data_IF_526175681433
#
_entry.id   IF_526175681433
#
_cell.length_a   1.000
_cell.length_b   1.000
_cell.length_c   1.000
_cell.angle_alpha   90.00
_cell.angle_beta   90.00
_cell.angle_gamma   90.00
#
_symmetry.space_group_name_H-M   'P 1'
#
loop_
_entity.id
_entity.type
_entity.pdbx_description
1 polymer ?
#
# COMPACT_ATOMS: atom_id res chain seq x y z
N UNK A 1 14.46 -17.24 -5.47
CA UNK A 1 14.36 -16.57 -4.25
C UNK A 1 14.83 -15.29 -4.15
N UNK A 2 14.19 -14.49 -3.77
CA UNK A 2 14.80 -13.19 -3.88
C UNK A 2 15.10 -12.73 -2.09
N UNK A 3 14.05 -12.75 -1.65
CA UNK A 3 14.90 -12.27 -0.35
C UNK A 3 13.85 -13.24 1.34
N UNK A 4 14.51 -12.99 2.10
CA UNK A 4 13.84 -13.62 3.54
C UNK A 4 13.55 -12.73 4.55
N UNK A 5 12.78 -12.34 4.69
CA UNK A 5 12.21 -11.76 6.31
C UNK A 5 11.88 -12.29 7.31
N UNK A 6 11.98 -12.20 8.44
CA UNK A 6 11.75 -12.82 9.73
C UNK A 6 10.21 -13.86 9.99
N UNK A 7 9.80 -13.22 8.66
CA UNK A 7 8.11 -14.21 8.74
C UNK A 7 7.77 -14.55 7.27
N UNK A 8 8.89 -14.09 6.13
CA UNK A 8 7.97 -14.03 4.73
C UNK A 8 8.76 -14.44 3.94
N UNK A 9 9.32 -15.72 3.03
CA UNK A 9 9.70 -16.00 2.08
C UNK A 9 9.41 -15.74 0.56
N UNK A 10 10.09 -14.67 0.38
CA UNK A 10 9.49 -13.74 -1.11
C UNK A 10 10.16 -14.86 -2.33
N UNK A 11 9.35 -15.39 -3.23
CA UNK A 11 9.33 -16.73 -4.38
C UNK A 11 9.06 -15.58 -6.02
N UNK A 12 9.37 -16.46 -6.55
CA UNK A 12 9.75 -16.00 -8.05
C UNK A 12 8.59 -17.41 -8.70
N UNK A 13 7.56 -17.55 -9.10
CA UNK A 13 6.73 -18.28 -9.57
C UNK A 13 6.03 -17.91 -10.81
N UNK A 14 7.19 -18.31 -12.12
CA UNK A 14 7.47 -17.60 -13.42
C UNK A 14 8.63 -16.21 -13.00
N UNK A 15 7.64 -15.20 -14.00
CA UNK A 15 7.96 -13.84 -14.07
C UNK A 15 7.25 -13.30 -12.36
N UNK A 16 6.21 -13.67 -12.28
CA UNK A 16 5.76 -13.44 -10.85
C UNK A 16 6.53 -13.32 -9.68
N UNK A 17 6.43 -12.23 -8.93
CA UNK A 17 6.74 -12.39 -7.68
C UNK A 17 5.69 -12.52 -6.41
N UNK A 18 5.71 -13.47 -5.77
CA UNK A 18 4.78 -14.25 -4.78
C UNK A 18 5.35 -14.11 -3.05
N UNK A 19 4.92 -14.29 -2.36
CA UNK A 19 5.61 -14.54 -1.15
C UNK A 19 4.96 -15.68 0.07
N UNK A 20 5.69 -16.79 0.59
CA UNK A 20 5.31 -17.45 1.14
C UNK A 20 5.45 -17.09 2.87
N UNK A 21 3.66 -17.08 3.10
CA UNK A 21 3.73 -16.61 4.95
C UNK A 21 3.39 -17.72 5.66
N UNK A 22 3.27 -17.42 6.93
CA UNK A 22 3.27 -18.70 7.94
C UNK A 22 1.12 -18.67 7.87
N UNK A 23 0.88 -19.04 8.63
CA UNK A 23 -0.96 -19.03 8.60
C UNK A 23 -1.42 -17.47 9.28
N UNK A 24 -1.16 -16.70 10.11
CA UNK A 24 -0.98 -15.63 10.73
C UNK A 24 -0.76 -14.68 10.02
N UNK A 25 0.39 -14.57 9.16
CA UNK A 25 0.56 -13.47 8.21
C UNK A 25 -0.53 -13.21 7.19
N UNK A 26 0.01 -11.78 7.07
CA UNK A 26 -0.82 -10.78 5.97
C UNK A 26 -1.83 -11.34 4.98
N UNK A 27 -2.37 -11.59 4.66
CA UNK A 27 -3.33 -11.50 3.41
C UNK A 27 -2.91 -10.50 2.13
N UNK A 28 -3.00 -10.81 1.25
CA UNK A 28 -2.49 -9.91 0.17
C UNK A 28 -2.72 -10.94 -1.09
N UNK A 29 -3.19 -10.43 -2.40
CA UNK A 29 -3.10 -11.10 -3.76
C UNK A 29 -2.06 -12.36 -4.00
N UNK A 30 -0.96 -11.55 -3.47
CA UNK A 30 -0.04 -12.81 -4.03
C UNK A 30 1.39 -13.51 -2.95
N UNK A 31 0.00 -13.43 -1.40
CA UNK A 31 0.42 -14.12 -0.27
C UNK A 31 -0.17 -15.48 -0.19
N UNK A 32 0.94 -16.28 -0.23
CA UNK A 32 0.44 -17.61 0.04
C UNK A 32 0.72 -17.74 1.53
N UNK A 33 -0.22 -18.31 2.35
CA UNK A 33 -0.13 -18.85 3.32
C UNK A 33 -0.36 -20.25 3.47
N UNK A 34 1.12 -20.36 4.60
CA UNK A 34 0.66 -21.74 4.97
C UNK A 34 0.06 -22.52 6.39
N UNK A 35 -0.37 -23.57 6.45
CA UNK A 35 -1.34 -24.07 7.46
C UNK A 35 -0.45 -24.01 8.78
N UNK A 36 1.00 -23.42 8.37
CA UNK A 36 1.93 -23.55 9.95
C UNK A 36 2.16 -22.26 10.07
N UNK A 37 2.58 -21.46 11.58
CA UNK A 37 2.87 -20.38 12.20
C UNK A 37 3.77 -20.25 11.33
N UNK A 38 4.85 -20.52 11.02
CA UNK A 38 6.40 -20.03 10.07
C UNK A 38 6.40 -20.70 9.09
N UNK A 39 6.85 -20.09 8.26
CA UNK A 39 7.92 -20.86 6.93
C UNK A 39 8.80 -21.18 7.56
N UNK A 40 8.59 -23.01 6.88
CA UNK A 40 9.60 -23.92 7.00
C UNK A 40 10.80 -23.06 6.71
N UNK A 41 11.87 -23.63 8.28
CA UNK A 41 12.96 -23.35 7.80
C UNK A 41 14.15 -23.65 6.81
N UNK A 42 13.65 -24.93 6.56
CA UNK A 42 14.48 -25.84 5.16
C UNK A 42 14.46 -25.16 3.76
N UNK A 43 13.37 -23.61 3.60
CA UNK A 43 13.16 -22.83 2.53
C UNK A 43 13.65 -21.86 2.86
N UNK A 44 14.51 -21.39 4.03
CA UNK A 44 15.06 -20.19 4.13
C UNK A 44 16.62 -20.39 3.45
N UNK A 45 17.76 -19.22 3.15
CA UNK A 45 18.86 -19.16 2.94
C UNK A 45 19.77 -19.72 4.05
N UNK A 46 20.22 -20.61 3.61
CA UNK A 46 21.45 -21.36 4.05
C UNK A 46 22.75 -20.61 3.66
N UNK A 47 23.24 -19.82 4.19
CA UNK A 47 24.88 -18.95 3.72
C UNK A 47 25.73 -19.81 3.19
N UNK A 48 25.39 -21.40 3.60
CA UNK A 48 26.50 -22.00 2.93
C UNK A 48 26.47 -23.17 1.48
N UNK A 49 24.82 -22.81 0.96
CA UNK A 49 24.60 -23.14 -0.22
C UNK A 49 23.88 -21.98 -1.35
N UNK A 50 24.56 -21.81 -2.12
CA UNK A 50 23.68 -20.93 -3.20
C UNK A 50 22.77 -21.28 -4.55
N UNK A 51 22.59 -22.46 -4.32
CA UNK A 51 21.60 -23.17 -5.20
C UNK A 51 20.26 -22.92 -5.40
N UNK A 52 19.48 -22.22 -6.72
CA UNK A 52 18.16 -21.75 -6.77
C UNK A 52 17.55 -23.22 -5.87
N UNK A 53 16.47 -23.44 -5.02
CA UNK A 53 15.62 -24.49 -4.88
C UNK A 53 14.35 -23.97 -4.96
N UNK A 54 13.81 -24.56 -6.23
CA UNK A 54 12.68 -24.41 -6.35
C UNK A 54 11.58 -25.60 -5.30
N UNK A 55 10.59 -24.85 -4.88
CA UNK A 55 9.64 -25.72 -4.19
C UNK A 55 7.93 -25.95 -4.94
N UNK A 56 7.46 -27.13 -4.78
CA UNK A 56 6.13 -27.24 -4.92
C UNK A 56 5.75 -27.03 -4.22
N UNK A 57 4.20 -26.14 -4.23
CA UNK A 57 3.54 -26.05 -3.09
C UNK A 57 2.11 -27.15 -3.69
N UNK A 58 1.31 -27.27 -2.58
CA UNK A 58 -0.22 -28.41 -2.75
C UNK A 58 -1.23 -27.43 -2.71
N UNK A 59 -1.55 -27.32 -3.24
CA UNK A 59 -2.77 -25.97 -3.18
C UNK A 59 -4.43 -27.05 -2.99
N UNK A 60 -4.53 -28.17 -2.85
CA UNK A 60 -5.08 -28.83 -2.66
C UNK A 60 -6.06 -28.48 -1.32
N UNK A 61 -7.57 -27.98 -1.08
CA UNK A 61 -8.19 -27.47 0.10
C UNK A 61 -7.68 -25.73 -0.02
N UNK A 62 -6.95 -24.78 -0.76
CA UNK A 62 -6.32 -23.92 -0.57
C UNK A 62 -7.66 -23.18 -0.89
N UNK A 63 -7.95 -22.31 -0.14
CA UNK A 63 -8.70 -20.92 -0.70
C UNK A 63 -8.58 -19.56 -0.48
N UNK A 64 -8.79 -19.06 -1.91
CA UNK A 64 -8.52 -17.77 -2.27
C UNK A 64 -9.13 -16.90 -2.26
N UNK A 65 -8.70 -15.77 -1.21
CA UNK A 65 -8.90 -14.56 -0.60
C UNK A 65 -8.91 -13.69 -1.72
N UNK A 66 -10.50 -12.84 -1.16
CA UNK A 66 -10.41 -11.57 -1.94
C UNK A 66 -11.19 -10.65 -0.82
N UNK A 67 -10.57 -9.03 -0.99
CA UNK A 67 -11.59 -8.28 -0.32
C UNK A 67 -12.82 -7.84 -0.27
N UNK A 68 -13.72 -8.08 1.06
CA UNK A 68 -14.99 -7.53 0.54
C UNK A 68 -15.39 -6.36 -0.08
N UNK A 69 -15.93 -6.41 -1.03
CA UNK A 69 -16.62 -5.44 -1.93
C UNK A 69 -17.43 -4.34 -1.00
N UNK A 70 -16.60 -2.81 -1.34
CA UNK A 70 -17.54 -1.84 -0.92
C UNK A 70 -18.55 -1.39 -1.06
N UNK A 71 -19.51 -0.78 -0.47
CA UNK A 71 -20.09 0.20 -1.01
C UNK A 71 -20.18 0.57 -2.00
N UNK A 72 -21.17 1.11 -3.06
CA UNK A 72 -21.06 1.84 -4.52
C UNK A 72 -22.07 3.06 -4.26
N UNK A 73 -21.65 4.40 -4.89
CA UNK A 73 -22.33 5.93 -5.19
C UNK A 73 -21.63 6.77 -4.33
N UNK A 74 -21.64 8.07 -4.75
CA UNK A 74 -21.66 8.79 -4.26
C UNK A 74 -21.49 9.25 -2.65
N UNK A 75 -22.92 8.52 -1.52
CA UNK A 75 -22.37 8.96 -0.55
C UNK A 75 -21.18 7.77 0.15
N UNK A 76 -21.05 6.56 -0.22
CA UNK A 76 -19.34 5.97 -0.23
C UNK A 76 -17.94 6.67 -0.26
N UNK A 77 -18.28 7.33 -1.85
CA UNK A 77 -17.41 8.67 -1.72
C UNK A 77 -16.68 9.28 -0.89
N UNK A 78 -18.41 10.34 -0.76
CA UNK A 78 -18.24 11.22 0.59
C UNK A 78 -18.13 10.58 1.73
N UNK A 79 -18.65 9.10 2.09
CA UNK A 79 -18.25 8.45 4.08
C UNK A 79 -16.86 8.39 3.56
N UNK A 80 -15.79 7.83 2.74
CA UNK A 80 -14.23 7.69 2.29
C UNK A 80 -13.59 9.18 3.32
N UNK A 81 -14.14 10.22 2.06
CA UNK A 81 -13.42 11.28 2.54
C UNK A 81 -13.61 12.26 3.58
N UNK A 82 -15.06 11.53 4.23
CA UNK A 82 -14.98 12.06 5.74
C UNK A 82 -14.91 11.22 6.84
N UNK A 83 -14.48 9.88 6.27
CA UNK A 83 -13.94 9.30 7.77
C UNK A 83 -12.38 9.33 7.52
N UNK A 84 -11.74 9.42 6.38
CA UNK A 84 -10.16 9.86 6.27
C UNK A 84 -9.98 10.95 7.01
N UNK A 85 -10.76 12.16 7.21
CA UNK A 85 -10.50 13.18 7.69
C UNK A 85 -10.32 12.97 9.50
N UNK A 86 -11.44 11.89 9.83
CA UNK A 86 -11.62 12.08 10.91
C UNK A 86 -10.83 11.02 11.73
N UNK A 87 -9.77 9.77 10.76
CA UNK A 87 -9.09 9.14 11.32
C UNK A 87 -7.39 9.58 11.13
N UNK A 88 -7.27 10.26 10.36
CA UNK A 88 -5.95 11.31 10.26
C UNK A 88 -5.74 12.67 11.62
N UNK A 89 -6.71 12.64 12.61
CA UNK A 89 -7.33 13.28 13.17
C UNK A 89 -6.63 12.53 14.51
N UNK A 90 -7.01 11.40 14.41
CA UNK A 90 -6.79 10.22 15.50
C UNK A 90 -4.90 9.44 14.97
N UNK A 91 -4.78 10.18 14.18
CA UNK A 91 -3.20 9.15 14.00
C UNK A 91 -2.33 8.59 15.31
N UNK A 92 -2.28 9.83 16.10
CA UNK A 92 -1.46 9.45 17.26
C UNK A 92 -2.09 8.50 18.07
N UNK A 93 -3.55 7.74 17.88
CA UNK A 93 -4.05 6.65 19.01
C UNK A 93 -3.42 5.61 18.42
N UNK A 94 -2.85 5.35 17.10
CA UNK A 94 -2.53 4.18 16.68
C UNK A 94 -1.35 3.88 17.00
N UNK A 95 -0.59 4.49 17.66
CA UNK A 95 0.79 4.56 18.23
C UNK A 95 2.04 5.90 17.29
N UNK A 96 3.09 5.50 17.82
CA UNK A 96 4.31 6.92 17.18
C UNK A 96 3.85 6.85 15.76
N UNK A 97 3.67 7.94 15.19
CA UNK A 97 3.44 8.34 14.02
C UNK A 97 5.05 8.46 13.65
N UNK A 98 5.12 7.60 12.40
CA UNK A 98 6.43 7.83 11.60
C UNK A 98 6.08 8.29 9.94
N UNK A 99 7.88 8.47 10.12
CA UNK A 99 7.92 8.76 8.38
C UNK A 99 6.95 9.84 8.10
N UNK A 100 6.48 9.60 6.71
CA UNK A 100 5.47 10.24 6.07
C UNK A 100 4.14 10.46 7.14
N UNK A 101 3.32 9.60 8.04
CA UNK A 101 2.64 9.97 8.73
C UNK A 101 2.79 11.00 9.97
N UNK A 102 4.29 10.78 10.08
CA UNK A 102 4.61 11.89 11.17
C UNK A 102 4.27 13.60 9.93
N UNK A 103 4.64 13.17 9.34
CA UNK A 103 4.66 14.51 7.63
C UNK A 103 3.09 14.86 7.79
N UNK A 104 2.46 13.71 7.56
CA UNK A 104 1.06 14.52 7.34
C UNK A 104 0.42 15.13 8.62
N UNK A 105 0.67 14.96 9.99
CA UNK A 105 0.41 15.34 11.41
C UNK A 105 1.35 16.90 11.37
N UNK A 106 1.98 17.41 9.69
CA UNK A 106 2.67 18.69 10.17
C UNK A 106 4.50 18.58 10.64
N UNK A 107 4.32 17.75 10.99
CA UNK A 107 5.78 17.33 11.75
C UNK A 107 7.16 17.53 10.53
N UNK A 108 8.04 17.52 10.62
CA UNK A 108 9.22 17.42 9.87
C UNK A 108 9.27 16.16 9.22
N UNK A 109 9.92 15.51 7.80
CA UNK A 109 10.29 14.85 7.63
C UNK A 109 11.91 13.78 8.30
N UNK A 110 12.04 12.71 8.67
CA UNK A 110 13.42 12.44 9.11
C UNK A 110 14.43 12.71 8.31
N UNK A 111 15.62 13.36 8.27
CA UNK A 111 16.31 13.88 7.72
C UNK A 111 17.15 13.60 6.47
N UNK A 112 16.95 11.85 6.25
CA UNK A 112 17.16 10.92 4.76
C UNK A 112 15.84 11.20 3.75
N UNK A 113 14.82 11.84 4.41
CA UNK A 113 13.31 11.49 3.62
C UNK A 113 13.22 13.48 3.46
N UNK A 114 13.83 14.22 4.20
CA UNK A 114 13.28 16.23 4.03
C UNK A 114 13.48 16.69 2.63
N UNK A 115 14.50 16.06 1.81
CA UNK A 115 14.23 16.72 0.38
C UNK A 115 13.04 16.01 -0.28
N UNK A 116 12.12 15.20 0.07
CA UNK A 116 10.86 14.82 -0.60
C UNK A 116 9.40 15.31 -0.05
N UNK A 117 10.07 16.27 1.15
CA UNK A 117 8.35 16.97 1.63
C UNK A 117 8.01 17.87 0.78
N UNK A 118 8.30 18.06 -0.05
CA UNK A 118 8.02 19.18 -1.65
C UNK A 118 7.32 18.08 -2.17
N UNK A 119 7.88 17.10 -2.71
CA UNK A 119 7.30 16.24 -3.44
C UNK A 119 5.86 15.53 -3.19
N UNK A 120 6.36 15.17 -2.03
CA UNK A 120 5.22 14.36 -1.05
C UNK A 120 3.57 15.09 -0.98
N UNK A 121 4.03 16.54 -0.47
CA UNK A 121 2.70 17.58 -0.59
C UNK A 121 2.28 17.24 -1.89
N UNK A 122 2.95 17.51 -2.68
CA UNK A 122 2.69 17.91 -4.27
C UNK A 122 1.99 16.45 -4.57
N UNK A 123 2.20 15.48 -3.97
CA UNK A 123 1.67 14.18 -4.48
C UNK A 123 0.02 13.89 -3.83
N UNK A 124 0.37 14.56 -2.87
CA UNK A 124 -1.43 13.76 -1.51
C UNK A 124 -1.99 15.38 -2.47
N UNK A 125 -1.27 16.25 -2.65
CA UNK A 125 -2.48 17.67 -2.82
C UNK A 125 -3.14 17.05 -4.75
N UNK A 126 -2.27 16.72 -5.17
CA UNK A 126 -2.59 16.14 -6.60
C UNK A 126 -3.66 14.98 -6.98
N UNK A 127 -3.31 14.29 -6.03
CA UNK A 127 -4.63 13.16 -5.84
C UNK A 127 -5.91 13.89 -5.04
N UNK A 128 -5.61 14.96 -3.74
CA UNK A 128 -6.79 15.12 -3.42
C UNK A 128 -8.15 16.36 -4.78
N UNK A 129 -6.92 16.80 -5.39
CA UNK A 129 -7.54 17.55 -6.17
C UNK A 129 -8.07 17.41 -7.89
N UNK A 130 -8.14 15.80 -8.21
CA UNK A 130 -7.68 14.87 -9.05
C UNK A 130 -7.10 15.32 -10.25
N UNK A 131 -6.05 15.53 -9.88
CA UNK A 131 -4.81 15.96 -10.75
C UNK A 131 -4.29 14.67 -10.65
N UNK A 132 -4.20 13.60 -12.17
CA UNK A 132 -3.58 12.66 -12.30
C UNK A 132 -2.41 12.69 -12.83
N UNK A 133 -2.05 14.01 -14.11
CA UNK A 133 -0.78 14.64 -14.06
C UNK A 133 -0.22 14.52 -13.76
N UNK A 134 -0.67 15.26 -12.23
CA UNK A 134 0.70 16.26 -11.09
C UNK A 134 0.80 15.10 -10.23
N UNK A 135 -0.15 13.85 -10.26
CA UNK A 135 0.03 12.57 -9.25
C UNK A 135 1.08 12.24 -9.22
N UNK A 136 1.18 11.86 -10.84
CA UNK A 136 2.38 10.84 -11.21
C UNK A 136 3.09 11.65 -11.80
N UNK A 137 3.53 12.97 -11.83
CA UNK A 137 5.03 13.50 -11.62
C UNK A 137 5.41 13.97 -10.77
N UNK A 138 4.68 14.04 -9.05
CA UNK A 138 4.77 14.52 -7.82
C UNK A 138 5.88 12.54 -7.47
N UNK A 139 4.99 11.83 -7.80
CA UNK A 139 4.81 10.19 -7.27
C UNK A 139 6.16 9.67 -8.12
N UNK A 140 6.50 10.55 -9.27
CA UNK A 140 8.22 9.97 -9.96
C UNK A 140 9.27 10.19 -8.84
N UNK A 141 9.34 11.19 -8.48
CA UNK A 141 10.13 11.47 -7.58
C UNK A 141 10.13 11.41 -6.26
N UNK A 142 9.63 10.62 -6.05
CA UNK A 142 9.39 10.05 -4.57
C UNK A 142 9.83 8.48 -4.52
N UNK A 143 9.54 7.36 -5.78
CA UNK A 143 10.28 6.26 -6.11
C UNK A 143 11.51 6.26 -5.58
N UNK A 144 11.63 4.94 -5.35
CA UNK A 144 13.32 4.31 -4.32
C UNK A 144 13.43 4.91 -3.03
N UNK A 145 13.06 6.50 -3.10
CA UNK A 145 13.59 6.90 -1.72
C UNK A 145 12.88 6.69 -0.15
N UNK A 146 14.35 6.05 0.34
CA UNK A 146 14.39 5.53 1.78
C UNK A 146 14.85 4.21 1.74
N UNK A 147 15.49 3.64 2.88
CA UNK A 147 16.09 2.76 3.02
C UNK A 147 15.35 1.45 2.50
N UNK A 148 15.59 -0.31 2.23
CA UNK A 148 15.09 -1.17 2.73
C UNK A 148 14.21 -1.73 1.22
N UNK A 149 13.53 -3.10 1.56
CA UNK A 149 12.84 -3.56 0.00
C UNK A 149 11.49 -3.10 -0.33
N UNK A 150 10.60 -2.21 0.57
CA UNK A 150 10.14 -1.29 0.12
C UNK A 150 10.55 -0.17 0.73
N UNK A 151 11.15 1.19 -0.05
CA UNK A 151 11.22 2.07 0.15
C UNK A 151 9.78 2.94 0.63
N UNK A 152 9.72 4.23 1.53
CA UNK A 152 8.93 4.62 2.22
C UNK A 152 8.41 5.28 0.99
N UNK A 153 9.07 5.87 0.17
CA UNK A 153 9.03 6.71 -1.11
C UNK A 153 7.89 6.01 -1.93
N UNK A 154 8.15 5.14 -2.47
CA UNK A 154 7.30 3.92 -2.66
C UNK A 154 5.94 3.97 -1.71
N UNK A 155 6.04 3.96 -0.66
CA UNK A 155 4.73 3.36 -0.19
C UNK A 155 3.94 4.49 0.05
N UNK A 156 4.60 5.52 0.60
CA UNK A 156 3.35 6.77 0.38
C UNK A 156 2.61 6.92 -1.23
N UNK A 157 3.75 6.71 -2.16
CA UNK A 157 3.17 6.72 -3.52
C UNK A 157 1.98 5.87 -3.86
N UNK A 158 2.20 4.46 -3.31
CA UNK A 158 1.38 3.08 -3.54
C UNK A 158 -0.38 3.49 -2.59
N UNK A 159 0.22 3.66 -1.22
CA UNK A 159 -1.01 4.10 -0.53
C UNK A 159 -1.65 5.28 -1.51
N UNK A 160 -1.29 6.61 -1.88
CA UNK A 160 -2.47 7.24 -2.45
C UNK A 160 -2.75 6.90 -4.27
N UNK A 161 -2.18 6.31 -4.65
CA UNK A 161 -2.72 5.73 -5.97
C UNK A 161 -3.74 4.57 -5.70
N UNK A 162 -3.27 3.62 -4.49
CA UNK A 162 -4.38 2.71 -4.24
C UNK A 162 -5.82 3.30 -3.38
N UNK A 163 -5.84 4.87 -3.04
CA UNK A 163 -6.62 5.58 -2.19
C UNK A 163 -7.83 6.29 -3.55
N UNK A 164 -6.87 6.73 -4.94
CA UNK A 164 -7.29 6.88 -6.11
C UNK A 164 -8.22 5.48 -6.61
N UNK A 165 -7.21 4.67 -6.71
CA UNK A 165 -8.53 3.60 -7.27
C UNK A 165 -9.56 3.00 -6.33
N UNK A 166 -9.28 3.02 -4.71
CA UNK A 166 -10.50 2.84 -4.14
C UNK A 166 -11.64 4.00 -5.04
N UNK A 167 -11.51 5.05 -4.76
CA UNK A 167 -12.66 6.34 -5.03
C UNK A 167 -13.38 5.93 -6.65
N UNK A 168 -12.20 5.55 -7.53
CA UNK A 168 -12.93 5.12 -8.61
C UNK A 168 -14.06 3.84 -8.83
N UNK A 169 -13.42 2.81 -7.98
CA UNK A 169 -14.66 1.64 -7.66
C UNK A 169 -15.61 1.74 -6.98
N UNK A 170 -15.61 3.13 -6.29
CA UNK A 170 -16.78 3.16 -5.92
C UNK A 170 -17.50 4.22 -6.23
N UNK A 171 -17.53 4.77 -7.42
CA UNK A 171 -17.98 5.43 -8.11
C UNK A 171 -19.33 4.86 -9.01
N UNK A 172 -19.66 5.69 -9.38
CA UNK A 172 -21.06 4.62 -10.73
C UNK A 172 -20.31 5.04 -12.15
N UNK A 173 -19.07 5.91 -11.93
CA UNK A 173 -18.81 6.04 -13.45
C UNK A 173 -17.49 5.72 -14.06
N UNK A 174 -17.70 4.10 -14.07
CA UNK A 174 -16.69 3.79 -14.87
C UNK A 174 -15.73 3.80 -15.88
N UNK A 175 -16.33 4.60 -16.95
CA UNK A 175 -16.06 4.97 -18.11
C UNK A 175 -15.71 6.44 -17.99
N UNK A 176 -15.64 7.51 -17.30
CA UNK A 176 -15.84 8.38 -17.49
C UNK A 176 -14.14 9.23 -17.75
N UNK A 177 -13.77 9.85 -18.54
CA UNK A 177 -12.28 10.69 -18.96
C UNK A 177 -11.23 10.62 -18.01
N UNK A 178 -11.90 10.66 -16.71
CA UNK A 178 -10.52 10.90 -15.06
C UNK A 178 -10.42 9.38 -15.18
N UNK A 179 -11.29 8.28 -15.32
CA UNK A 179 -10.74 6.73 -15.18
C UNK A 179 -9.25 6.32 -16.24
N UNK A 180 -9.70 7.04 -17.20
CA UNK A 180 -8.19 6.64 -18.17
C UNK A 180 -7.17 7.81 -17.68
N UNK A 181 -7.33 8.77 -17.34
CA UNK A 181 -6.50 9.61 -16.57
C UNK A 181 -5.60 9.14 -15.77
N UNK A 182 -6.23 8.31 -14.45
CA UNK A 182 -5.72 7.48 -13.62
C UNK A 182 -5.13 6.56 -14.07
N UNK A 183 -5.41 5.29 -14.72
CA UNK A 183 -4.80 4.53 -15.40
C UNK A 183 -3.69 4.69 -16.07
N UNK A 184 -3.96 5.96 -17.30
CA UNK A 184 -2.10 6.23 -17.91
C UNK A 184 -1.01 7.14 -16.43
N UNK A 185 -1.77 7.26 -15.54
CA UNK A 185 -1.29 7.66 -14.48
C UNK A 185 -0.23 6.50 -13.30
N UNK A 186 -1.03 5.93 -13.30
CA UNK A 186 -0.28 4.39 -12.85
C UNK A 186 -0.28 3.91 -13.71
N UNK A 187 -0.20 3.60 -14.89
CA UNK A 187 0.82 2.84 -16.00
C UNK A 187 2.44 3.42 -15.71
N UNK A 188 2.25 5.12 -15.55
CA UNK A 188 3.44 5.45 -15.93
C UNK A 188 4.26 5.35 -14.39
N UNK A 189 3.53 5.79 -13.54
CA UNK A 189 3.87 5.48 -12.01
C UNK A 189 4.90 3.81 -11.60
N UNK A 190 4.04 2.85 -12.63
CA UNK A 190 4.33 1.54 -12.45
C UNK A 190 5.91 1.25 -13.32
N UNK A 191 5.61 1.83 -14.77
CA UNK A 191 6.98 1.80 -15.31
C UNK A 191 8.16 2.39 -15.19
N UNK A 192 7.94 3.79 -14.39
CA UNK A 192 9.01 4.20 -13.57
C UNK A 192 9.33 3.43 -12.47
N UNK A 193 8.49 2.60 -11.51
CA UNK A 193 9.19 2.00 -10.33
C UNK A 193 10.16 1.12 -10.61
N UNK A 194 10.06 -0.18 -11.84
CA UNK A 194 10.79 -1.35 -12.00
C UNK A 194 12.03 -0.65 -12.61
N UNK A 195 12.62 0.67 -12.74
CA UNK A 195 13.67 1.34 -12.78
C UNK A 195 14.00 2.07 -11.24
N UNK A 196 13.38 2.57 -10.59
CA UNK A 196 13.80 3.30 -9.80
C UNK A 196 13.92 2.74 -8.31
N UNK A 197 13.35 1.84 -8.25
CA UNK A 197 13.41 0.55 -6.69
C UNK A 197 13.46 -0.73 -6.99
N UNK A 198 13.63 -1.74 -5.86
CA UNK A 198 13.47 -2.84 -5.50
C UNK A 198 11.95 -3.77 -6.42
N UNK A 199 12.44 -4.60 -6.60
CA UNK A 199 11.44 -5.85 -7.94
C UNK A 199 10.50 -5.55 -6.72
N UNK A 200 10.54 -6.15 -5.60
CA UNK A 200 9.59 -6.41 -4.69
C UNK A 200 8.54 -5.10 -4.72
N UNK A 201 9.62 -4.05 -3.99
CA UNK A 201 8.12 -2.51 -4.27
C UNK A 201 7.76 -2.33 -5.17
N UNK A 202 8.41 -2.52 -6.31
CA UNK A 202 7.87 -1.84 -8.03
C UNK A 202 6.68 -2.99 -7.73
N UNK A 203 6.77 -4.39 -7.50
CA UNK A 203 5.44 -5.39 -7.78
C UNK A 203 4.49 -4.91 -6.69
N UNK A 204 4.60 -4.76 -5.33
CA UNK A 204 3.75 -4.45 -4.66
C UNK A 204 3.03 -2.93 -5.07
N UNK A 205 3.67 -2.20 -5.75
CA UNK A 205 3.27 -0.62 -5.97
C UNK A 205 2.38 -1.15 -6.95
N UNK A 206 2.72 -2.02 -7.88
CA UNK A 206 1.96 -2.14 -9.13
C UNK A 206 0.18 -2.81 -8.79
N UNK A 207 0.33 -3.46 -7.65
CA UNK A 207 -1.02 -4.38 -7.21
C UNK A 207 -1.41 -3.11 -6.71
N UNK A 208 -0.93 -1.73 -5.52
CA UNK A 208 -1.44 -0.90 -5.20
C UNK A 208 -2.30 0.31 -6.52
N UNK A 209 -1.61 0.36 -7.85
CA UNK A 209 -2.13 1.36 -8.52
C UNK A 209 -3.33 0.66 -9.38
N UNK A 210 -3.20 -0.57 -9.29
CA UNK A 210 -4.18 -1.91 -9.70
C UNK A 210 -5.55 -1.76 -8.53
N UNK A 211 -5.34 -1.25 -7.93
CA UNK A 211 -6.63 -1.45 -6.70
C UNK A 211 -6.41 -2.24 -5.75
N UNK A 212 -5.52 -3.46 -5.34
CA UNK A 212 -5.22 -4.33 -4.82
C UNK A 212 -4.18 -4.11 -4.09
N UNK A 213 -4.45 -4.87 -2.48
CA UNK A 213 -3.86 -4.03 -1.47
C UNK A 213 -3.65 -5.45 -0.22
N UNK A 214 -2.81 -5.39 0.89
CA UNK A 214 -2.99 -5.71 2.06
C UNK A 214 -4.11 -5.75 2.03
N UNK A 215 -5.07 -6.99 3.07
CA UNK A 215 -6.17 -7.00 3.32
C UNK A 215 -6.50 -5.80 4.81
N UNK A 216 -5.47 -5.46 5.73
CA UNK A 216 -5.72 -4.51 6.67
C UNK A 216 -6.42 -3.27 5.69
N UNK A 217 -5.91 -2.80 4.25
CA UNK A 217 -5.56 -1.55 3.54
C UNK A 217 -6.60 -1.32 3.03
N UNK A 218 -7.52 -2.80 2.76
CA UNK A 218 -8.82 -2.94 2.00
C UNK A 218 -9.75 -2.83 3.28
N UNK A 219 -9.69 -3.61 4.29
CA UNK A 219 -10.57 -3.14 5.64
C UNK A 219 -11.05 -2.17 5.86
N UNK A 220 -9.95 -1.18 6.09
CA UNK A 220 -9.49 0.32 6.17
C UNK A 220 -10.66 1.13 5.16
N UNK A 221 -10.49 0.85 3.35
CA UNK A 221 -11.32 1.38 2.95
C UNK A 221 -12.65 1.20 2.66
N UNK A 222 -12.73 -0.38 2.99
CA UNK A 222 -14.48 -0.66 3.19
C UNK A 222 -15.09 -0.19 4.60
N UNK A 223 -14.68 -0.37 5.25
CA UNK A 223 -14.32 0.61 6.48
C UNK A 223 -15.55 2.05 6.35
N UNK A 224 -14.59 2.69 5.92
CA UNK A 224 -14.75 4.20 5.46
C UNK A 224 -15.61 4.30 4.53
N UNK A 225 -15.83 3.54 3.54
CA UNK A 225 -16.81 3.52 2.15
C UNK A 225 -17.95 2.93 2.72
N UNK A 226 -18.31 1.80 3.87
CA UNK A 226 -20.04 1.52 4.53
C UNK A 226 -20.17 2.44 6.03
N UNK A 227 -19.35 3.73 5.76
CA UNK A 227 -19.50 4.64 7.36
C UNK A 227 -19.65 3.85 8.19
N UNK A 228 -18.96 2.76 8.47
CA UNK A 228 -18.98 2.28 9.74
C UNK A 228 -18.33 2.99 10.95
N UNK A 229 -18.88 2.69 12.10
CA UNK A 229 -17.81 3.24 13.51
C UNK A 229 -16.12 3.54 13.12
N UNK A 230 -15.66 4.49 13.02
CA UNK A 230 -14.28 4.87 13.13
C UNK A 230 -13.52 4.08 13.86
N UNK A 231 -13.78 3.36 15.19
CA UNK A 231 -13.29 1.83 15.41
C UNK A 231 -12.84 1.38 14.73
N UNK A 232 -13.40 0.79 13.47
CA UNK A 232 -13.54 -0.22 12.54
C UNK A 232 -12.60 -0.28 11.80
N UNK A 233 -12.39 1.31 11.43
CA UNK A 233 -11.08 1.90 10.45
C UNK A 233 -10.22 2.05 11.27
N UNK A 234 -9.85 2.46 12.32
CA UNK A 234 -8.86 2.39 13.33
C UNK A 234 -8.01 0.97 13.82
N UNK A 235 -8.96 0.34 13.73
CA UNK A 235 -8.60 -1.33 13.92
C UNK A 235 -7.82 -1.67 12.98
N UNK A 236 -8.54 -1.54 11.60
CA UNK A 236 -8.10 -1.80 10.34
C UNK A 236 -6.48 -1.65 9.94
N UNK A 237 -6.50 0.07 10.69
CA UNK A 237 -5.63 0.43 10.73
C UNK A 237 -4.15 0.24 11.58
N UNK A 238 -4.67 0.22 12.57
CA UNK A 238 -3.94 -0.54 13.84
C UNK A 238 -3.32 -2.06 12.81
N UNK A 239 -3.68 -3.07 12.33
CA UNK A 239 -2.83 -4.06 11.34
C UNK A 239 -2.16 -3.41 10.98
N UNK A 240 -2.48 -2.57 9.84
CA UNK A 240 -1.50 -1.59 8.77
C UNK A 240 -0.37 -1.35 9.54
N UNK A 241 -0.76 -0.23 10.03
CA UNK A 241 1.32 0.12 10.84
C UNK A 241 2.12 -0.76 11.19
N UNK A 242 1.16 -2.13 11.52
CA UNK A 242 2.13 -3.30 12.10
C UNK A 242 3.36 -4.00 10.59
N UNK A 243 2.59 -3.66 9.72
CA UNK A 243 3.19 -4.08 8.27
C UNK A 243 4.75 -3.68 8.42
N UNK A 244 5.64 -4.36 8.14
CA UNK A 244 7.20 -3.83 8.45
C UNK A 244 7.68 -3.07 9.00
N UNK A 245 8.81 -2.32 9.16
CA UNK A 245 8.96 -1.85 10.03
C UNK A 245 8.53 0.10 9.67
N UNK A 246 8.36 0.87 9.13
CA UNK A 246 7.50 2.38 8.84
C UNK A 246 6.65 1.56 7.51
N UNK A 247 7.15 0.67 7.02
CA UNK A 247 5.64 0.50 5.21
C UNK A 247 4.56 1.07 5.67
N UNK A 248 4.16 0.25 6.85
CA UNK A 248 2.55 0.48 7.17
C UNK A 248 2.04 1.80 7.65
N UNK A 249 3.27 2.84 7.89
CA UNK A 249 2.72 3.94 8.41
C UNK A 249 2.62 4.56 6.80
N UNK A 250 3.63 4.57 5.97
CA UNK A 250 4.02 5.50 4.84
C UNK A 250 2.66 5.30 4.05
N UNK A 251 2.20 3.51 3.75
CA UNK A 251 1.05 3.35 3.24
C UNK A 251 -0.45 3.77 3.71
N UNK A 252 -0.19 4.16 4.91
CA UNK A 252 -1.53 4.96 5.85
C UNK A 252 -1.28 6.09 5.12
N UNK A 253 -0.34 7.11 4.99
CA UNK A 253 -0.24 8.24 5.06
C UNK A 253 -0.08 8.53 3.38
N UNK A 254 0.10 7.95 2.63
CA UNK A 254 -0.30 8.21 1.09
C UNK A 254 -2.08 8.10 0.87
N UNK A 255 -2.66 6.93 1.62
CA UNK A 255 -3.75 6.41 1.76
C UNK A 255 -4.88 7.72 2.36
N UNK A 256 -4.34 8.18 2.95
CA UNK A 256 -5.32 9.05 3.88
C UNK A 256 -4.76 10.72 3.25
N UNK A 257 -3.55 10.73 2.85
CA UNK A 257 -2.99 12.33 2.40
C UNK A 257 -3.61 12.06 0.95
N UNK A 258 -3.83 11.25 -0.07
CA UNK A 258 -4.45 11.70 -1.06
C UNK A 258 -6.44 11.74 -1.15
N UNK A 259 -6.97 11.37 0.19
CA UNK A 259 -8.35 11.76 0.69
C UNK A 259 -8.59 13.00 1.16
N UNK A 260 -7.31 13.71 1.63
CA UNK A 260 -7.63 14.56 2.70
C UNK A 260 -6.40 15.75 2.32
N UNK A 261 -5.50 15.75 1.13
CA UNK A 261 -4.55 16.85 1.04
C UNK A 261 -3.25 16.45 1.87
N UNK A 262 -2.37 17.52 2.06
CA UNK A 262 -1.14 17.66 2.57
C UNK A 262 -1.47 17.99 3.70
N UNK A 263 -0.40 18.16 4.80
CA UNK A 263 -0.43 19.40 5.80
C UNK A 263 -0.70 20.69 5.87
N UNK A 264 -1.60 21.56 6.24
CA UNK A 264 -1.80 22.51 6.19
C UNK A 264 0.11 23.27 6.81
N UNK A 265 0.35 24.19 5.51
CA UNK A 265 1.47 24.94 5.31
C UNK A 265 1.71 26.29 6.18
#
# INVERSE_FOLDING_TARGET
>A
MLAALSESLYLLAGEEIVWLGGRDATLHPRALLTATRTVPVALAPSRLFQRPRSVRLDLAGARVWAPAPPPRGPAAVDAVRRGARALRAQLPTLGEPQSFAAFLLGRPLPALLAPAAASAAALLRACADDDAAGAATAARKLLGLGPGLTPAGDDVVGGAFFARAVLRALGDDGGAPEHEAWARAAAAVVAAARIATHAISATLLADLCAGDAYAPLHELAGALAADAPLAHAAEAARRLVRLGHASGWDLLAGFLGALTGPPDG
#
